data_IF_987260241535
#
_entry.id   IF_987260241535
#
_cell.length_a   1.000
_cell.length_b   1.000
_cell.length_c   1.000
_cell.angle_alpha   90.00
_cell.angle_beta   90.00
_cell.angle_gamma   90.00
#
_symmetry.space_group_name_H-M   'P 1'
#
loop_
_entity.id
_entity.type
_entity.pdbx_description
1 polymer ?
#
# COMPACT_ATOMS: atom_id res chain seq x y z
N UNK A 1 -13.40 5.54 -10.71
CA UNK A 1 -12.91 6.00 -9.52
C UNK A 1 -13.45 5.89 -8.18
N UNK A 2 -12.78 5.97 -6.88
CA UNK A 2 -12.86 5.23 -5.45
C UNK A 2 -13.56 6.11 -5.21
N UNK A 3 -15.08 5.78 -4.39
CA UNK A 3 -16.14 6.36 -3.68
C UNK A 3 -16.15 6.23 -1.94
N UNK A 4 -15.50 5.74 -1.71
CA UNK A 4 -14.95 5.14 -0.57
C UNK A 4 -13.41 4.71 -0.02
N UNK A 5 -12.69 4.96 0.88
CA UNK A 5 -11.80 4.62 1.34
C UNK A 5 -11.61 4.51 2.35
N UNK A 6 -11.39 2.66 3.46
CA UNK A 6 -11.11 2.60 4.86
C UNK A 6 -9.97 2.12 5.25
N UNK A 7 -9.34 2.28 6.41
CA UNK A 7 -8.54 1.42 7.35
C UNK A 7 -8.71 0.21 7.49
N UNK A 8 -8.61 -0.98 7.03
CA UNK A 8 -9.32 -1.95 7.54
C UNK A 8 -8.65 -3.29 6.71
N UNK A 9 -8.88 -4.25 7.51
CA UNK A 9 -7.87 -5.19 7.77
C UNK A 9 -9.51 -6.67 7.66
N UNK A 10 -9.41 -7.14 6.46
CA UNK A 10 -10.54 -8.01 5.82
C UNK A 10 -9.27 -8.91 5.00
N UNK A 11 -9.31 -9.99 5.77
CA UNK A 11 -8.40 -11.41 5.38
C UNK A 11 -9.19 -12.09 3.90
N UNK A 12 -10.54 -11.62 3.66
CA UNK A 12 -10.89 -12.43 2.23
C UNK A 12 -10.04 -11.41 1.26
N UNK A 13 -10.44 -9.93 1.35
CA UNK A 13 -10.31 -9.44 0.30
C UNK A 13 -8.77 -8.94 0.05
N UNK A 14 -7.98 -9.13 1.23
CA UNK A 14 -6.43 -8.78 1.21
C UNK A 14 -5.71 -10.08 0.57
N UNK A 15 -6.61 -11.22 0.93
CA UNK A 15 -5.56 -12.48 0.46
C UNK A 15 -5.62 -12.45 -0.79
N UNK A 16 -4.10 -12.77 -0.86
CA UNK A 16 -3.58 -13.33 -2.37
C UNK A 16 -3.28 -11.70 -3.19
N UNK A 17 -3.20 -10.89 -2.51
CA UNK A 17 -3.07 -9.73 -2.50
C UNK A 17 -1.02 -10.02 -3.52
N UNK A 18 -0.94 -8.91 -4.28
CA UNK A 18 0.96 -9.13 -4.90
C UNK A 18 1.13 -8.08 -5.36
N UNK A 19 2.43 -7.45 -5.48
CA UNK A 19 2.92 -6.68 -5.84
C UNK A 19 3.03 -6.49 -7.39
N UNK A 20 2.50 -5.06 -7.86
CA UNK A 20 2.11 -4.99 -9.61
C UNK A 20 3.39 -3.50 -10.16
N UNK A 21 4.06 -3.63 -9.03
CA UNK A 21 5.12 -2.72 -9.85
C UNK A 21 4.64 -1.32 -9.62
N UNK A 22 3.61 -1.06 -8.38
CA UNK A 22 3.50 0.24 -7.98
C UNK A 22 3.96 0.40 -6.14
N UNK A 23 4.56 1.86 -6.08
CA UNK A 23 4.93 1.82 -4.74
C UNK A 23 4.76 3.26 -4.39
N UNK A 24 4.58 3.40 -3.15
CA UNK A 24 4.44 5.22 -2.73
C UNK A 24 5.94 5.31 -2.53
N UNK A 25 6.30 6.69 -2.72
CA UNK A 25 7.44 6.85 -2.17
C UNK A 25 7.75 7.90 -0.91
N UNK A 26 7.74 7.65 0.30
CA UNK A 26 7.36 8.16 1.75
C UNK A 26 8.17 7.91 2.61
N UNK A 27 7.94 8.54 4.15
CA UNK A 27 8.82 8.14 5.46
C UNK A 27 7.44 6.99 6.06
N UNK A 28 7.29 6.58 6.94
CA UNK A 28 6.24 5.76 7.92
C UNK A 28 6.00 6.75 8.73
N UNK A 29 6.76 8.04 9.06
CA UNK A 29 6.46 9.22 9.64
C UNK A 29 5.36 9.44 9.16
N UNK A 30 5.60 10.50 7.69
CA UNK A 30 4.66 10.84 7.03
C UNK A 30 3.11 10.02 6.50
N UNK A 31 3.55 8.77 6.26
CA UNK A 31 1.81 7.95 6.34
C UNK A 31 1.36 7.63 7.42
N UNK A 32 2.40 7.39 8.17
CA UNK A 32 1.29 7.37 9.67
C UNK A 32 0.56 8.58 10.40
N UNK A 33 0.91 9.71 9.59
CA UNK A 33 0.21 11.23 10.07
C UNK A 33 -1.14 10.78 9.17
N UNK A 34 -1.35 10.39 7.82
CA UNK A 34 -2.45 10.52 6.84
C UNK A 34 -3.28 9.00 7.42
N UNK A 35 -2.28 7.69 7.46
CA UNK A 35 -3.10 6.61 7.84
C UNK A 35 -3.36 6.10 9.20
N UNK A 36 -2.78 6.67 10.24
CA UNK A 36 -2.10 6.15 11.36
C UNK A 36 -1.10 5.31 11.15
N UNK A 37 -0.94 4.31 13.09
CA UNK A 37 0.15 3.81 13.03
C UNK A 37 -0.11 2.37 12.14
N UNK A 38 0.99 1.80 11.29
CA UNK A 38 1.02 0.49 10.50
C UNK A 38 0.93 -0.80 11.40
N UNK A 39 0.46 -1.60 11.14
CA UNK A 39 0.66 -2.75 11.72
C UNK A 39 2.06 -3.52 11.59
N UNK A 40 2.62 -3.59 12.93
CA UNK A 40 4.29 -4.69 12.76
C UNK A 40 3.63 -6.23 12.39
N UNK A 41 4.06 -6.55 11.73
CA UNK A 41 3.92 -8.33 10.91
C UNK A 41 5.05 -8.93 11.06
N UNK A 42 5.69 -8.38 10.81
CA UNK A 42 7.44 -8.95 11.29
C UNK A 42 7.44 -10.36 10.37
N UNK A 43 7.28 -10.77 9.22
CA UNK A 43 6.84 -11.76 8.65
C UNK A 43 8.18 -12.93 8.67
N UNK A 44 8.07 -14.27 8.69
CA UNK A 44 8.80 -15.25 8.95
C UNK A 44 10.04 -14.84 7.98
N UNK A 45 10.01 -14.34 7.17
CA UNK A 45 11.09 -14.65 5.99
C UNK A 45 11.62 -13.27 6.16
N UNK A 46 11.40 -11.97 7.11
CA UNK A 46 12.09 -10.71 7.45
C UNK A 46 12.12 -10.02 6.30
N UNK A 47 10.93 -10.52 5.11
CA UNK A 47 10.54 -8.92 4.31
C UNK A 47 9.50 -8.33 4.51
N UNK A 48 8.99 -8.49 5.51
CA UNK A 48 8.10 -7.18 5.58
C UNK A 48 7.97 -7.13 7.33
N UNK A 49 8.14 -5.96 8.10
CA UNK A 49 7.98 -5.41 8.95
C UNK A 49 6.53 -4.76 9.35
N UNK A 50 6.17 -3.42 8.63
CA UNK A 50 4.87 -3.17 8.62
C UNK A 50 4.26 -2.54 7.38
N UNK A 51 3.04 -2.83 7.74
CA UNK A 51 1.57 -2.83 6.85
C UNK A 51 0.60 -2.12 6.95
N UNK A 52 0.27 -1.58 6.63
CA UNK A 52 -1.51 -0.90 6.66
C UNK A 52 -1.79 -1.80 5.06
N UNK A 53 -3.58 -1.64 5.60
CA UNK A 53 -4.45 -2.79 5.29
C UNK A 53 -5.65 -1.76 4.90
N UNK A 54 -6.49 -1.41 3.69
CA UNK A 54 -7.20 -0.53 3.01
C UNK A 54 -8.57 -1.89 1.85
N UNK A 55 -9.32 -1.15 2.70
CA UNK A 55 -10.43 -2.07 1.57
C UNK A 55 -11.21 -0.37 0.74
N UNK A 56 -11.05 -0.33 -0.27
CA UNK A 56 -11.87 0.59 -0.71
C UNK A 56 -13.01 0.18 -1.30
N UNK A 57 -13.74 0.89 -1.96
CA UNK A 57 -15.22 0.89 -3.04
C UNK A 57 -15.25 2.21 -4.05
N UNK A 58 -15.20 0.82 -4.89
CA UNK A 58 -15.26 1.52 -6.50
C UNK A 58 -16.49 2.27 -6.80
N UNK A 59 -16.53 2.40 -8.18
CA UNK A 59 -18.08 3.14 -8.51
C UNK A 59 -19.62 2.65 -8.70
N UNK A 60 -19.08 0.99 -8.95
CA UNK A 60 -19.63 0.13 -8.98
C UNK A 60 -20.21 -0.56 -7.51
N UNK A 61 -19.83 0.13 -6.28
CA UNK A 61 -19.95 -0.93 -5.38
C UNK A 61 -19.20 -1.85 -4.71
N UNK A 62 -17.83 -2.31 -5.85
CA UNK A 62 -17.23 -3.36 -5.19
C UNK A 62 -16.19 -3.34 -4.69
N UNK A 63 -15.88 -3.82 -3.14
CA UNK A 63 -14.52 -3.86 -2.65
C UNK A 63 -13.85 -4.25 -2.96
N UNK A 64 -12.91 -3.33 -2.66
CA UNK A 64 -11.01 -4.07 -3.35
C UNK A 64 -10.47 -4.31 -2.07
N UNK A 65 -9.49 -4.87 -1.67
CA UNK A 65 -8.54 -4.95 -0.72
C UNK A 65 -6.84 -4.37 -1.12
N UNK A 66 -6.79 -3.65 -0.40
CA UNK A 66 -5.38 -3.12 -0.84
C UNK A 66 -4.41 -3.27 0.71
N UNK A 67 -3.19 -3.73 0.23
CA UNK A 67 -2.05 -3.77 1.36
C UNK A 67 -0.75 -2.78 0.86
N UNK A 68 -0.54 -2.31 2.11
CA UNK A 68 0.83 -1.14 1.94
C UNK A 68 1.99 -1.29 2.68
N UNK A 69 2.81 -2.20 2.06
CA UNK A 69 4.10 -2.35 3.18
C UNK A 69 5.66 -2.16 2.74
N UNK A 70 6.74 -2.31 3.27
CA UNK A 70 7.79 -2.10 3.41
C UNK A 70 8.43 -3.24 2.54
N UNK A 71 9.59 -3.76 2.16
CA UNK A 71 10.06 -4.80 1.53
C UNK A 71 11.30 -4.99 1.64
N UNK A 72 11.47 -6.40 2.58
CA UNK A 72 13.03 -6.78 2.23
C UNK A 72 14.29 -5.58 2.61
N UNK A 73 13.62 -4.75 3.87
CA UNK A 73 14.45 -3.52 4.71
C UNK A 73 15.41 -4.14 5.56
N UNK A 74 16.41 -4.64 5.07
CA UNK A 74 17.54 -5.51 5.78
C UNK A 74 18.18 -4.48 6.94
N UNK A 75 17.67 -3.43 6.80
CA UNK A 75 18.09 -2.58 8.26
C UNK A 75 17.30 -1.83 8.83
N UNK A 76 17.02 -1.63 10.22
CA UNK A 76 16.54 -0.63 10.93
C UNK A 76 16.53 0.34 10.26
N UNK A 77 15.21 0.98 9.61
CA UNK A 77 14.90 1.80 8.99
C UNK A 77 14.53 3.07 9.79
N UNK A 78 14.69 4.10 9.64
CA UNK A 78 13.80 5.11 10.72
C UNK A 78 12.85 5.41 10.16
N UNK A 79 12.14 5.91 11.17
CA UNK A 79 10.36 6.48 10.65
C UNK A 79 10.16 7.42 9.27
N UNK A 80 11.55 8.21 9.46
CA UNK A 80 11.85 9.71 8.83
C UNK A 80 12.48 9.11 7.41
N UNK A 81 12.84 8.01 7.68
CA UNK A 81 13.53 7.54 6.02
C UNK A 81 12.13 7.60 4.74
N UNK A 82 12.88 8.38 3.70
CA UNK A 82 11.84 7.73 2.86
C UNK A 82 12.32 6.66 1.85
N UNK A 83 11.31 5.79 1.48
CA UNK A 83 11.60 4.10 1.33
C UNK A 83 10.12 4.13 0.52
N UNK A 84 10.61 3.24 -0.83
CA UNK A 84 9.19 2.24 -1.47
C UNK A 84 8.53 1.88 -0.77
N UNK A 85 7.18 2.23 -0.57
CA UNK A 85 6.26 1.36 0.02
C UNK A 85 5.25 0.02 -1.25
N UNK A 86 5.34 -0.88 -1.07
CA UNK A 86 4.81 -1.77 -2.00
C UNK A 86 3.10 -1.92 -2.04
N UNK A 87 2.42 -1.05 -3.10
CA UNK A 87 1.48 -1.58 -3.27
C UNK A 87 0.60 -3.17 -3.31
N UNK A 88 -0.16 -3.83 -2.59
CA UNK A 88 -0.03 -5.34 -2.91
C UNK A 88 -1.79 -5.07 -3.42
N UNK A 89 -2.23 -5.83 -4.73
CA UNK A 89 -3.41 -6.20 -4.78
C UNK A 89 -3.52 -6.77 -5.63
N UNK A 90 -4.78 -7.47 -5.98
CA UNK A 90 -5.30 -8.69 -7.21
C UNK A 90 -5.33 -8.22 -8.42
N UNK A 91 -4.68 -7.10 -9.04
CA UNK A 91 -4.33 -7.07 -10.22
C UNK A 91 -3.64 -5.60 -10.68
N UNK A 92 -3.18 -5.54 -11.31
CA UNK A 92 -2.28 -3.83 -11.77
C UNK A 92 -3.40 -2.89 -11.34
N UNK A 93 -4.42 -2.82 -11.94
CA UNK A 93 -5.34 -2.05 -12.14
C UNK A 93 -6.15 -1.64 -10.84
N UNK A 94 -6.12 -2.57 -9.90
CA UNK A 94 -6.41 -1.83 -8.80
C UNK A 94 -5.63 -1.07 -8.08
N UNK A 95 -3.90 -1.44 -8.45
CA UNK A 95 -3.27 -0.99 -7.57
C UNK A 95 -2.83 0.54 -8.18
N UNK A 96 -3.44 1.04 -9.57
CA UNK A 96 -3.25 1.72 -10.35
C UNK A 96 -4.28 2.63 -9.91
N UNK A 97 -5.40 2.55 -9.86
CA UNK A 97 -6.76 3.01 -9.28
C UNK A 97 -6.48 4.19 -7.72
N UNK A 98 -5.90 2.74 -6.74
CA UNK A 98 -5.82 3.08 -5.03
C UNK A 98 -4.39 4.36 -5.40
N UNK A 99 -3.34 3.75 -6.46
CA UNK A 99 -2.36 4.84 -5.82
C UNK A 99 -2.69 6.62 -6.43
N UNK A 100 -3.69 6.37 -7.80
CA UNK A 100 -3.81 7.63 -7.92
C UNK A 100 -4.84 8.72 -6.98
N UNK A 101 -5.48 7.73 -6.84
CA UNK A 101 -6.34 8.25 -5.29
C UNK A 101 -5.95 9.06 -4.52
N UNK A 102 -5.29 7.98 -3.66
CA UNK A 102 -4.22 8.59 -2.14
C UNK A 102 -2.93 9.30 -3.20
N UNK A 103 -2.50 9.30 -3.68
CA UNK A 103 -1.23 10.56 -4.80
C UNK A 103 -2.40 11.53 -4.76
N UNK A 104 -3.01 11.57 -5.35
CA UNK A 104 -3.91 12.86 -5.92
C UNK A 104 -4.53 13.44 -4.52
N UNK A 105 -5.28 12.68 -3.18
CA UNK A 105 -5.76 13.58 -2.18
C UNK A 105 -5.09 13.62 -1.26
N UNK A 106 -3.97 13.47 -0.98
CA UNK A 106 -2.75 12.90 -0.31
C UNK A 106 -1.59 13.98 -0.54
N UNK A 107 -0.96 14.30 -1.75
CA UNK A 107 0.01 14.81 -2.60
C UNK A 107 0.88 14.09 -2.41
N UNK A 108 0.82 12.62 -2.25
CA UNK A 108 1.95 11.58 -2.59
C UNK A 108 3.18 11.20 -3.49
N UNK A 109 4.15 11.06 -3.81
CA UNK A 109 4.99 10.43 -5.00
C UNK A 109 4.67 9.03 -5.19
N UNK A 110 4.47 8.96 -6.21
CA UNK A 110 3.88 7.88 -6.88
C UNK A 110 4.98 7.00 -7.65
N UNK A 111 5.46 5.68 -7.04
CA UNK A 111 6.43 5.24 -8.62
C UNK A 111 6.11 3.87 -9.29
N UNK A 112 6.30 3.70 -10.25
CA UNK A 112 5.55 3.39 -11.30
C UNK A 112 6.60 2.46 -12.08
N UNK A 113 6.79 1.11 -11.77
CA UNK A 113 7.83 0.14 -12.24
C UNK A 113 7.28 -0.27 -13.96
N UNK A 114 8.16 -0.53 -14.64
CA UNK A 114 7.69 -0.74 -16.22
C UNK A 114 8.06 -2.55 -16.37
N UNK A 115 7.27 -3.32 -15.95
CA UNK A 115 7.54 -4.66 -16.56
C UNK A 115 7.17 -5.06 -18.08
N UNK A 116 6.82 -4.25 -19.09
CA UNK A 116 6.39 -4.81 -20.29
C UNK A 116 8.07 -4.92 -20.93
N UNK A 117 8.79 -5.49 -20.64
CA UNK A 117 9.72 -5.93 -21.70
C UNK A 117 9.97 -6.70 -22.90
#
# INVERSE_FOLDING_TARGET
MIKKLEIKSDNKLQNLTSYHGISIIDSRQHLSSIFGCPRRIDSGDKKVTYMWEFVYTNEKGEEVGITLYDWKMSKVVTETARINWHIGSKGKSKAEEFAKYIGEKYNLEISSEDYDL
#
